data_IF_939865364049
#
_entry.id   IF_939865364049
#
_cell.length_a   1.000
_cell.length_b   1.000
_cell.length_c   1.000
_cell.angle_alpha   90.00
_cell.angle_beta   90.00
_cell.angle_gamma   90.00
#
_symmetry.space_group_name_H-M   'P 1'
#
loop_
_entity.id
_entity.type
_entity.pdbx_description
1 polymer ?
#
# COMPACT_ATOMS: atom_id res chain seq x y z
N UNK A 1 -61.50 -62.36 3.77
CA UNK A 1 -62.06 -61.62 3.83
C UNK A 1 -61.78 -60.56 5.28
N UNK A 2 -61.72 -59.52 5.31
CA UNK A 2 -61.33 -58.18 5.99
C UNK A 2 -61.77 -58.60 7.32
N UNK A 3 -61.05 -58.25 8.48
CA UNK A 3 -61.91 -57.25 8.88
C UNK A 3 -61.11 -56.81 10.14
N UNK A 4 -60.47 -55.24 10.34
CA UNK A 4 -59.95 -55.02 11.37
C UNK A 4 -60.80 -54.26 12.17
N UNK A 5 -60.29 -54.26 13.30
CA UNK A 5 -60.65 -53.39 14.48
C UNK A 5 -59.31 -52.97 15.77
N UNK A 6 -58.87 -51.80 15.47
CA UNK A 6 -58.86 -50.79 16.05
C UNK A 6 -58.61 -50.59 17.99
N UNK A 7 -57.71 -49.94 18.30
CA UNK A 7 -57.46 -48.81 19.00
C UNK A 7 -57.74 -49.14 20.49
N UNK A 8 -56.83 -48.76 21.64
CA UNK A 8 -55.93 -47.21 21.58
C UNK A 8 -54.73 -47.06 22.77
N UNK A 9 -53.73 -46.13 22.59
CA UNK A 9 -53.21 -45.60 23.43
C UNK A 9 -52.08 -46.31 25.30
N UNK A 10 -51.06 -45.99 24.97
CA UNK A 10 -49.98 -44.78 25.06
C UNK A 10 -48.44 -45.24 25.25
N UNK A 11 -47.29 -44.91 24.87
CA UNK A 11 -47.14 -43.60 24.72
C UNK A 11 -45.21 -43.27 24.61
N UNK A 12 -44.62 -42.39 24.08
CA UNK A 12 -43.62 -41.82 24.34
C UNK A 12 -43.39 -42.19 22.44
N UNK A 13 -43.00 -41.29 21.69
CA UNK A 13 -42.44 -41.24 20.47
C UNK A 13 -41.98 -39.90 20.41
N UNK A 14 -40.32 -39.65 20.73
CA UNK A 14 -40.28 -38.31 20.36
C UNK A 14 -40.14 -37.82 19.03
N UNK A 15 -40.51 -36.94 18.88
CA UNK A 15 -40.77 -36.26 17.01
C UNK A 15 -39.47 -35.44 17.23
N UNK A 16 -38.73 -36.09 16.47
CA UNK A 16 -37.45 -35.33 16.10
C UNK A 16 -37.93 -34.46 14.33
N UNK A 17 -38.01 -33.17 15.07
CA UNK A 17 -38.38 -32.45 14.02
C UNK A 17 -36.95 -31.97 13.13
N UNK A 18 -37.53 -32.58 12.16
CA UNK A 18 -36.07 -32.48 10.59
C UNK A 18 -36.22 -31.00 9.93
N UNK A 19 -35.66 -30.05 10.91
CA UNK A 19 -35.64 -28.95 10.12
C UNK A 19 -34.82 -28.87 9.37
N UNK A 20 -35.64 -28.86 8.07
CA UNK A 20 -34.56 -29.00 6.75
C UNK A 20 -34.18 -27.24 6.41
N UNK A 21 -33.52 -27.35 6.64
CA UNK A 21 -32.53 -25.98 6.66
C UNK A 21 -32.97 -24.76 5.12
N UNK A 22 -34.14 -24.62 4.66
CA UNK A 22 -34.46 -23.69 3.50
C UNK A 22 -33.44 -22.56 3.01
N UNK A 23 -31.97 -23.16 2.38
CA UNK A 23 -31.39 -22.54 1.77
C UNK A 23 -32.03 -21.71 1.06
N UNK A 24 -31.68 -20.12 1.07
CA UNK A 24 -32.48 -18.53 0.62
C UNK A 24 -31.33 -18.00 -0.32
N UNK A 25 -31.47 -17.87 -1.49
CA UNK A 25 -30.88 -17.27 -1.86
C UNK A 25 -31.17 -15.34 -1.76
N UNK A 26 -30.74 -14.95 -0.96
CA UNK A 26 -30.53 -13.49 -0.75
C UNK A 26 -29.97 -12.45 -1.79
N UNK A 27 -30.51 -11.25 -1.85
CA UNK A 27 -30.45 -10.76 -3.17
C UNK A 27 -29.95 -9.31 -2.74
N UNK A 28 -28.82 -8.53 -3.01
CA UNK A 28 -27.89 -7.58 -2.68
C UNK A 28 -28.38 -6.38 -3.23
N UNK A 29 -28.39 -4.98 -3.02
CA UNK A 29 -29.65 -3.70 -3.61
C UNK A 29 -28.56 -3.13 -4.99
N UNK A 30 -29.77 -3.05 -6.18
CA UNK A 30 -29.54 -1.77 -7.02
C UNK A 30 -30.55 -2.49 -8.62
N UNK A 31 -31.12 -3.53 -7.97
CA UNK A 31 -31.57 -4.27 -9.66
C UNK A 31 -33.28 -4.73 -9.02
N UNK A 32 -34.09 -5.03 -10.30
CA UNK A 32 -35.41 -5.37 -9.69
C UNK A 32 -35.20 -7.04 -10.30
N UNK A 33 -35.48 -7.44 -9.33
CA UNK A 33 -36.06 -9.33 -9.81
C UNK A 33 -37.06 -9.72 -9.89
N UNK A 34 -37.30 -10.49 -11.21
CA UNK A 34 -38.53 -10.85 -11.89
C UNK A 34 -38.42 -12.10 -11.62
N UNK A 35 -39.34 -13.16 -10.96
CA UNK A 35 -39.21 -14.90 -11.18
C UNK A 35 -40.63 -15.06 -11.57
N UNK A 36 -41.03 -15.32 -12.88
CA UNK A 36 -42.33 -15.94 -12.95
C UNK A 36 -42.42 -17.28 -12.04
N UNK A 37 -43.79 -17.04 -11.53
CA UNK A 37 -44.53 -17.71 -10.80
C UNK A 37 -44.09 -17.56 -9.08
N UNK A 38 -43.32 -16.30 -8.58
CA UNK A 38 -43.10 -16.30 -7.61
C UNK A 38 -43.66 -14.38 -7.04
N UNK A 39 -43.84 -13.95 -6.04
CA UNK A 39 -44.24 -12.48 -5.89
C UNK A 39 -43.29 -11.99 -6.26
N UNK A 40 -43.47 -11.02 -6.75
CA UNK A 40 -42.24 -9.61 -6.71
C UNK A 40 -41.79 -9.04 -5.94
N UNK A 41 -40.13 -9.31 -5.71
CA UNK A 41 -40.03 -8.06 -4.15
C UNK A 41 -39.85 -9.33 -3.00
N UNK A 42 -39.84 -10.58 -3.42
CA UNK A 42 -39.88 -11.08 -2.23
C UNK A 42 -38.24 -11.71 -2.36
N UNK A 43 -37.78 -11.59 -0.54
CA UNK A 43 -36.29 -11.84 -0.45
C UNK A 43 -35.77 -12.89 -0.09
N UNK A 44 -36.12 -14.32 -0.39
CA UNK A 44 -36.15 -15.87 -0.84
C UNK A 44 -36.97 -16.42 -1.91
N UNK A 45 -35.67 -17.13 -2.85
CA UNK A 45 -36.52 -17.66 -3.63
C UNK A 45 -36.24 -19.35 -3.31
N UNK A 46 -36.99 -20.15 -4.07
CA UNK A 46 -36.55 -21.67 -3.70
C UNK A 46 -35.92 -21.95 -4.65
N UNK A 47 -35.03 -23.47 -4.42
CA UNK A 47 -33.84 -24.01 -5.27
C UNK A 47 -34.53 -24.09 -6.58
N UNK A 48 -33.76 -24.03 -7.72
CA UNK A 48 -34.12 -23.81 -9.00
C UNK A 48 -34.64 -23.16 -9.70
N UNK A 49 -34.84 -21.98 -9.17
CA UNK A 49 -35.67 -20.42 -9.82
C UNK A 49 -34.77 -20.03 -10.84
N UNK A 50 -35.60 -19.87 -11.57
CA UNK A 50 -34.89 -18.88 -12.85
C UNK A 50 -35.88 -17.30 -12.92
N UNK A 51 -34.73 -16.02 -12.79
CA UNK A 51 -35.21 -15.10 -12.32
C UNK A 51 -34.28 -14.41 -13.76
N UNK A 52 -35.19 -13.23 -13.89
CA UNK A 52 -34.44 -11.96 -14.45
C UNK A 52 -34.32 -10.81 -13.77
N UNK A 53 -33.13 -10.02 -14.10
CA UNK A 53 -32.78 -9.05 -13.55
C UNK A 53 -32.39 -8.01 -14.72
N UNK A 54 -33.41 -6.84 -14.09
CA UNK A 54 -33.24 -4.99 -14.26
C UNK A 54 -32.46 -4.32 -13.34
N UNK A 55 -31.92 -3.34 -14.37
CA UNK A 55 -31.90 -2.38 -13.37
C UNK A 55 -32.84 -0.91 -13.50
N UNK A 56 -32.84 -0.43 -12.32
CA UNK A 56 -34.03 0.67 -12.33
C UNK A 56 -34.13 2.07 -12.69
N UNK A 57 -34.65 2.77 -13.19
CA UNK A 57 -34.58 3.75 -14.08
C UNK A 57 -33.29 4.78 -14.40
N UNK A 58 -32.54 5.31 -15.76
CA UNK A 58 -31.19 6.22 -15.35
C UNK A 58 -30.47 4.93 -14.94
N UNK A 59 -30.66 3.63 -15.43
CA UNK A 59 -29.42 2.89 -15.29
C UNK A 59 -29.41 1.81 -16.38
N UNK A 60 -28.31 1.60 -17.43
CA UNK A 60 -27.86 0.15 -17.82
C UNK A 60 -27.47 -1.26 -17.05
N UNK A 61 -27.96 -2.40 -17.50
CA UNK A 61 -27.68 -3.60 -17.28
C UNK A 61 -26.22 -3.85 -17.75
N UNK A 62 -25.37 -4.38 -17.08
CA UNK A 62 -24.34 -4.58 -17.76
C UNK A 62 -24.12 -6.23 -17.07
N UNK A 63 -23.73 -7.53 -17.52
CA UNK A 63 -23.46 -8.90 -17.76
C UNK A 63 -24.94 -9.57 -17.90
N UNK A 64 -24.96 -10.63 -17.40
CA UNK A 64 -26.06 -11.57 -17.18
C UNK A 64 -27.50 -11.00 -16.36
N UNK A 65 -28.36 -11.03 -17.81
CA UNK A 65 -29.93 -10.56 -17.42
C UNK A 65 -30.50 -11.57 -16.79
N UNK A 66 -29.96 -12.48 -16.63
CA UNK A 66 -30.94 -13.83 -16.26
C UNK A 66 -30.00 -14.60 -14.96
N UNK A 67 -30.78 -15.12 -14.33
CA UNK A 67 -30.08 -16.30 -12.74
C UNK A 67 -30.85 -16.87 -12.33
N UNK A 68 -29.98 -18.18 -11.68
CA UNK A 68 -30.57 -19.25 -11.31
C UNK A 68 -30.23 -20.10 -9.55
N UNK A 69 -31.20 -20.07 -9.33
CA UNK A 69 -30.75 -20.26 -7.73
C UNK A 69 -30.42 -21.55 -7.41
N UNK A 70 -29.08 -21.81 -7.60
CA UNK A 70 -28.33 -23.41 -6.84
C UNK A 70 -28.43 -23.92 -6.37
N UNK A 71 -28.33 -25.36 -6.11
CA UNK A 71 -28.24 -26.15 -4.71
C UNK A 71 -27.56 -25.61 -3.16
N UNK A 72 -26.69 -25.00 -3.20
CA UNK A 72 -25.89 -24.16 -2.29
C UNK A 72 -26.63 -22.82 -2.08
N UNK A 73 -27.95 -22.62 -2.16
CA UNK A 73 -28.13 -21.31 -1.60
C UNK A 73 -27.69 -19.79 -2.26
N UNK A 74 -26.57 -20.23 -3.38
CA UNK A 74 -26.20 -18.93 -4.04
C UNK A 74 -26.79 -18.45 -5.28
N UNK A 75 -27.10 -17.68 -6.09
CA UNK A 75 -27.01 -17.26 -7.65
C UNK A 75 -26.04 -18.06 -8.62
N UNK A 76 -25.96 -18.48 -9.02
CA UNK A 76 -25.20 -18.92 -10.91
C UNK A 76 -24.65 -17.67 -11.76
N UNK A 77 -23.46 -17.49 -12.24
CA UNK A 77 -22.51 -16.51 -12.26
C UNK A 77 -22.35 -15.38 -11.67
N UNK A 78 -21.27 -14.47 -12.60
CA UNK A 78 -21.00 -13.31 -11.33
C UNK A 78 -21.88 -12.48 -11.51
N UNK A 79 -21.86 -11.56 -11.24
CA UNK A 79 -23.12 -10.61 -10.30
C UNK A 79 -23.42 -9.24 -11.24
N UNK A 80 -24.27 -8.70 -11.86
CA UNK A 80 -24.27 -7.67 -13.41
C UNK A 80 -23.95 -6.41 -12.41
N UNK A 81 -24.00 -5.61 -13.20
CA UNK A 81 -23.85 -4.32 -12.62
C UNK A 81 -24.74 -3.31 -13.51
N UNK A 82 -25.50 -2.49 -12.40
CA UNK A 82 -25.70 -1.25 -12.99
C UNK A 82 -25.21 -0.19 -13.25
N UNK A 83 -24.93 0.48 -14.62
CA UNK A 83 -23.61 1.63 -14.76
C UNK A 83 -24.81 2.48 -14.91
N UNK A 84 -24.69 3.65 -14.60
CA UNK A 84 -25.81 4.79 -14.48
C UNK A 84 -25.47 5.70 -16.11
N UNK A 85 -26.70 5.80 -16.97
CA UNK A 85 -26.58 5.99 -18.28
C UNK A 85 -26.84 7.68 -18.09
N UNK A 86 -25.40 7.74 -18.32
CA UNK A 86 -25.03 9.88 -18.56
C UNK A 86 -25.59 10.02 -19.74
N UNK A 87 -26.79 10.93 -19.61
CA UNK A 87 -27.51 11.60 -20.19
C UNK A 87 -26.62 12.35 -20.89
N UNK A 88 -25.43 12.14 -21.93
CA UNK A 88 -25.01 13.09 -22.94
C UNK A 88 -25.72 13.94 -23.11
N UNK A 89 -26.46 15.15 -22.74
CA UNK A 89 -26.78 16.34 -22.93
C UNK A 89 -25.98 17.10 -23.85
N UNK A 90 -26.48 17.63 -25.06
CA UNK A 90 -25.28 18.41 -26.00
C UNK A 90 -25.38 20.13 -25.06
N UNK A 91 -25.83 20.37 -24.49
CA UNK A 91 -25.96 21.85 -23.91
C UNK A 91 -25.42 21.98 -22.73
N UNK A 92 -24.31 20.97 -22.08
CA UNK A 92 -23.47 21.70 -21.11
C UNK A 92 -22.41 22.50 -21.62
N UNK A 93 -22.48 23.61 -21.97
CA UNK A 93 -21.01 24.34 -21.82
C UNK A 93 -20.71 25.26 -20.87
N UNK A 94 -19.47 25.13 -20.08
CA UNK A 94 -18.75 25.37 -18.85
C UNK A 94 -18.39 27.05 -18.84
N UNK A 95 -18.81 28.01 -19.11
CA UNK A 95 -19.04 29.74 -18.90
C UNK A 95 -20.10 30.41 -18.79
N UNK A 96 -19.83 31.26 -17.63
CA UNK A 96 -20.88 32.43 -17.47
C UNK A 96 -21.24 32.23 -16.25
N UNK A 97 -20.31 32.84 -15.29
CA UNK A 97 -21.15 33.58 -13.92
C UNK A 97 -21.35 34.87 -14.60
N UNK A 98 -22.51 35.51 -14.47
CA UNK A 98 -23.13 36.53 -14.79
C UNK A 98 -25.01 36.58 -14.13
N UNK A 99 -25.11 36.58 -13.02
CA UNK A 99 -26.54 37.34 -12.79
C UNK A 99 -26.89 38.55 -12.97
N UNK A 100 -28.43 38.21 -13.50
CA UNK A 100 -28.81 39.95 -13.64
C UNK A 100 -30.73 40.01 -13.32
N UNK A 101 -30.74 40.81 -12.74
CA UNK A 101 -31.54 40.89 -11.95
C UNK A 101 -33.17 41.14 -12.40
N UNK A 102 -34.42 40.26 -11.78
CA UNK A 102 -35.61 39.92 -12.26
C UNK A 102 -36.39 41.24 -12.14
N UNK A 103 -36.86 41.42 -13.12
CA UNK A 103 -38.01 42.35 -13.78
C UNK A 103 -39.05 41.48 -13.35
N UNK A 104 -40.56 41.84 -12.96
CA UNK A 104 -41.53 41.48 -13.06
C UNK A 104 -42.38 42.58 -13.92
N UNK A 105 -43.10 42.03 -14.97
CA UNK A 105 -44.39 42.72 -15.49
C UNK A 105 -45.90 42.22 -14.68
N UNK A 106 -46.48 43.25 -13.68
CA UNK A 106 -47.71 43.36 -13.66
C UNK A 106 -49.18 42.58 -14.38
N UNK A 107 -49.59 41.87 -14.79
CA UNK A 107 -51.10 41.98 -15.47
C UNK A 107 -51.64 40.62 -15.93
N UNK A 108 -52.76 40.41 -14.78
CA UNK A 108 -53.89 40.21 -15.29
C UNK A 108 -54.34 38.15 -15.17
N UNK A 109 -55.08 37.27 -14.52
CA UNK A 109 -56.59 37.38 -14.12
C UNK A 109 -56.07 36.80 -12.90
N UNK A 110 -57.18 36.47 -11.74
CA UNK A 110 -57.67 35.83 -10.59
C UNK A 110 -58.72 34.80 -10.70
N UNK A 111 -59.10 33.59 -10.91
CA UNK A 111 -59.98 32.61 -10.52
C UNK A 111 -59.55 32.00 -9.11
N UNK A 112 -60.65 32.49 -8.69
CA UNK A 112 -60.67 32.59 -7.27
C UNK A 112 -61.52 30.63 -7.03
N UNK A 113 -60.55 30.08 -6.28
CA UNK A 113 -60.98 28.89 -5.50
C UNK A 113 -61.60 29.38 -4.67
N UNK A 114 -62.98 28.62 -4.08
CA UNK A 114 -64.15 28.71 -2.74
C UNK A 114 -63.13 28.11 -1.83
N UNK A 115 -62.90 28.95 -0.58
CA UNK A 115 -62.80 28.26 0.60
C UNK A 115 -63.84 27.21 1.07
N UNK A 116 -63.03 26.05 1.23
CA UNK A 116 -63.91 24.96 2.44
C UNK A 116 -62.89 24.98 3.58
N UNK A 117 -63.55 25.71 4.46
CA UNK A 117 -63.02 25.44 6.11
C UNK A 117 -63.23 23.98 6.41
N UNK A 118 -62.10 23.41 6.41
CA UNK A 118 -62.20 22.20 7.18
C UNK A 118 -61.04 21.50 7.73
N UNK A 119 -60.43 21.40 8.74
CA UNK A 119 -59.67 21.19 9.86
C UNK A 119 -58.01 21.05 9.39
N UNK A 120 -57.77 22.07 10.32
CA UNK A 120 -56.13 22.14 10.60
C UNK A 120 -55.26 20.69 10.79
N UNK A 121 -54.72 20.17 9.65
CA UNK A 121 -53.81 18.94 9.71
C UNK A 121 -52.43 19.85 9.58
N UNK A 122 -51.76 19.92 10.84
CA UNK A 122 -50.91 20.16 11.17
C UNK A 122 -49.77 19.04 9.66
N UNK A 123 -49.45 19.28 9.05
CA UNK A 123 -48.35 18.14 8.47
C UNK A 123 -47.56 18.54 9.80
N UNK A 124 -47.08 17.35 10.90
CA UNK A 124 -45.94 16.95 11.49
C UNK A 124 -45.81 16.33 10.62
N UNK A 125 -44.23 16.71 10.21
CA UNK A 125 -43.30 16.27 9.96
C UNK A 125 -42.98 15.22 11.13
N UNK A 126 -43.08 13.88 10.42
CA UNK A 126 -42.87 12.63 11.70
C UNK A 126 -41.35 12.85 11.70
N UNK A 127 -40.50 13.17 12.49
CA UNK A 127 -38.82 12.95 12.37
C UNK A 127 -39.17 11.86 12.60
N UNK A 128 -39.10 10.93 11.18
CA UNK A 128 -37.79 9.67 10.89
C UNK A 128 -36.75 9.67 12.16
N UNK A 129 -37.35 9.07 13.00
CA UNK A 129 -35.46 8.92 14.18
C UNK A 129 -35.10 8.34 12.75
N UNK A 130 -33.62 8.82 12.57
CA UNK A 130 -32.97 9.06 11.72
C UNK A 130 -31.77 8.20 13.09
N UNK A 131 -31.60 6.86 12.33
CA UNK A 131 -30.19 5.73 12.81
C UNK A 131 -29.26 7.21 12.92
N UNK A 132 -28.85 7.43 13.59
CA UNK A 132 -27.34 8.32 13.81
C UNK A 132 -26.35 6.37 14.15
N UNK A 133 -25.47 6.62 12.96
CA UNK A 133 -24.13 5.52 12.57
C UNK A 133 -23.54 5.65 14.05
N UNK A 134 -22.86 4.54 14.53
CA UNK A 134 -21.86 4.49 15.22
C UNK A 134 -21.15 3.54 14.66
N UNK A 135 -19.95 3.53 14.58
CA UNK A 135 -18.47 2.59 14.66
C UNK A 135 -17.87 2.99 15.74
N UNK A 136 -17.58 1.70 16.38
CA UNK A 136 -16.44 1.56 17.57
C UNK A 136 -15.10 0.53 16.60
N UNK A 137 -13.85 0.81 17.16
CA UNK A 137 -13.07 -0.06 16.30
C UNK A 137 -12.41 -0.96 17.67
N UNK A 138 -11.53 -1.69 17.44
CA UNK A 138 -11.25 -2.57 18.61
C UNK A 138 -9.54 -1.63 19.12
N UNK A 139 -9.21 -2.48 20.31
CA UNK A 139 -8.07 -1.67 20.30
C UNK A 139 -6.67 -1.66 18.95
N UNK A 140 -5.51 -1.01 18.77
CA UNK A 140 -4.12 -1.00 18.08
C UNK A 140 -3.55 -2.31 18.34
N UNK A 141 -3.20 -2.82 17.16
CA UNK A 141 -2.53 -4.28 16.93
C UNK A 141 -0.84 -3.80 17.03
N UNK A 142 -0.12 -4.80 17.97
CA UNK A 142 0.95 -4.91 17.99
C UNK A 142 1.41 -6.17 17.39
N UNK A 143 1.79 -6.72 16.23
CA UNK A 143 3.13 -8.38 15.65
C UNK A 143 4.09 -8.21 15.20
N UNK A 144 4.35 -9.53 15.88
CA UNK A 144 6.23 -9.83 15.66
C UNK A 144 6.32 -10.74 14.11
N UNK A 145 6.90 -10.50 13.49
CA UNK A 145 6.72 -11.29 12.21
C UNK A 145 7.39 -12.55 12.55
N UNK A 146 7.53 -14.13 12.05
CA UNK A 146 7.28 -14.66 11.97
C UNK A 146 8.75 -14.72 11.54
N UNK A 147 9.86 -15.52 12.32
CA UNK A 147 11.67 -16.02 11.56
C UNK A 147 11.47 -16.01 10.19
N UNK A 148 12.31 -15.91 9.53
CA UNK A 148 12.49 -15.98 8.18
C UNK A 148 11.72 -15.52 7.27
N UNK A 149 10.01 -14.69 7.88
CA UNK A 149 8.95 -14.41 6.49
C UNK A 149 9.46 -12.76 6.71
N UNK A 150 8.66 -12.36 5.77
CA UNK A 150 8.95 -10.84 5.34
C UNK A 150 7.33 -10.39 5.27
N UNK A 151 6.31 -11.25 5.69
CA UNK A 151 4.77 -11.27 6.08
C UNK A 151 3.71 -11.47 7.06
N UNK A 152 3.31 -11.18 7.81
CA UNK A 152 2.10 -12.16 9.00
C UNK A 152 0.71 -12.10 8.13
N UNK A 153 0.15 -13.18 8.51
CA UNK A 153 -0.90 -13.19 8.74
C UNK A 153 -2.07 -12.59 9.75
N UNK A 154 -2.14 -11.56 9.84
CA UNK A 154 -3.27 -10.25 10.94
C UNK A 154 -4.91 -10.87 10.94
N UNK A 155 -5.25 -11.02 11.61
CA UNK A 155 -6.75 -11.15 11.79
C UNK A 155 -6.92 -10.36 13.32
N UNK A 156 -8.11 -8.98 12.86
CA UNK A 156 -8.47 -8.74 13.50
C UNK A 156 -9.93 -8.43 13.48
N UNK A 157 -10.60 -8.50 15.49
CA UNK A 157 -11.97 -8.50 15.28
C UNK A 157 -12.91 -7.53 14.32
N UNK A 158 -14.02 -8.10 13.95
CA UNK A 158 -14.83 -6.46 13.63
C UNK A 158 -15.72 -5.37 14.60
N UNK A 159 -14.96 -4.30 14.02
CA UNK A 159 -15.60 -2.95 14.93
C UNK A 159 -17.08 -3.27 15.00
N UNK A 160 -17.63 -2.63 15.99
CA UNK A 160 -18.88 -2.98 16.72
C UNK A 160 -19.42 -1.72 15.81
N UNK A 161 -20.45 -2.09 15.35
CA UNK A 161 -21.67 -0.86 14.25
C UNK A 161 -23.14 -0.97 14.50
N UNK A 162 -23.95 0.04 14.38
CA UNK A 162 -25.40 0.16 14.59
C UNK A 162 -26.13 -0.15 13.09
N UNK A 163 -24.81 -0.06 12.07
CA UNK A 163 -24.78 0.02 10.45
C UNK A 163 -24.50 -1.38 10.08
N UNK A 164 -25.29 -2.23 9.04
CA UNK A 164 -24.94 -2.94 8.39
C UNK A 164 -24.17 -3.14 7.93
N UNK A 165 -23.14 -4.23 7.88
CA UNK A 165 -21.61 -4.19 7.80
C UNK A 165 -20.88 -4.30 6.49
N UNK A 166 -21.72 -4.53 5.79
CA UNK A 166 -22.04 -4.56 3.93
C UNK A 166 -22.25 -3.94 3.15
N UNK A 167 -23.26 -3.09 3.87
CA UNK A 167 -23.77 -2.25 3.19
C UNK A 167 -23.91 -0.84 3.33
N UNK A 168 -23.51 -0.48 4.65
CA UNK A 168 -23.07 0.68 5.42
C UNK A 168 -22.11 1.28 5.93
N UNK A 169 -20.81 0.25 5.82
CA UNK A 169 -20.00 0.26 6.62
C UNK A 169 -18.81 0.14 5.51
N UNK A 170 -18.02 1.14 5.03
CA UNK A 170 -16.96 1.32 4.37
C UNK A 170 -15.55 0.76 5.36
N UNK A 171 -14.44 0.66 4.43
CA UNK A 171 -13.09 -0.06 5.35
C UNK A 171 -12.32 0.68 4.29
N UNK A 172 -10.99 1.57 4.59
CA UNK A 172 -10.17 2.11 3.84
C UNK A 172 -8.68 1.32 4.78
N UNK A 173 -8.13 0.73 3.96
CA UNK A 173 -7.97 -0.06 2.52
C UNK A 173 -9.09 -0.73 2.57
N UNK A 174 -10.01 -1.52 1.36
CA UNK A 174 -10.85 -2.15 1.47
C UNK A 174 -10.60 -3.70 1.46
N UNK A 175 -9.52 -4.16 1.80
CA UNK A 175 -9.23 -5.33 2.05
C UNK A 175 -9.62 -5.67 4.15
N UNK A 176 -9.77 -4.68 4.20
CA UNK A 176 -9.51 -4.39 5.60
C UNK A 176 -11.08 -5.07 6.01
N UNK A 177 -12.32 -4.75 5.23
CA UNK A 177 -13.16 -5.41 5.11
C UNK A 177 -13.71 -6.84 5.65
N UNK A 178 -12.47 -7.56 5.20
CA UNK A 178 -12.61 -8.65 5.28
C UNK A 178 -11.78 -9.33 6.95
N UNK A 179 -11.64 -8.43 7.83
CA UNK A 179 -10.83 -8.56 9.04
C UNK A 179 -9.47 -9.59 8.80
N UNK A 180 -9.00 -9.76 7.80
CA UNK A 180 -7.66 -10.59 7.58
C UNK A 180 -6.94 -10.02 6.56
N UNK A 181 -5.52 -10.10 6.66
CA UNK A 181 -4.50 -9.99 5.87
C UNK A 181 -3.54 -10.23 5.58
N UNK A 182 -1.99 -10.78 4.91
CA UNK A 182 -1.02 -11.12 5.26
C UNK A 182 -0.18 -9.22 5.02
N UNK A 183 0.17 -9.01 6.40
CA UNK A 183 0.80 -7.66 5.89
C UNK A 183 2.15 -7.37 6.62
N UNK A 184 2.99 -7.00 5.83
CA UNK A 184 4.57 -6.77 6.10
C UNK A 184 5.22 -5.90 7.06
N UNK A 185 6.23 -5.90 7.49
CA UNK A 185 6.79 -4.92 8.44
C UNK A 185 6.47 -3.48 8.28
N UNK A 186 5.81 -2.72 9.34
CA UNK A 186 5.62 -1.50 9.15
C UNK A 186 4.16 -1.40 9.52
N UNK A 187 3.52 0.28 9.69
CA UNK A 187 2.45 0.67 10.27
C UNK A 187 1.25 0.33 9.12
N UNK A 188 0.33 0.06 8.96
CA UNK A 188 -1.02 0.06 8.51
C UNK A 188 -2.06 0.74 9.07
N UNK A 189 -2.97 1.92 8.96
CA UNK A 189 -4.15 2.36 9.55
C UNK A 189 -5.19 2.28 8.46
N UNK A 190 -6.32 1.43 9.24
CA UNK A 190 -7.33 0.93 8.49
C UNK A 190 -8.28 1.71 9.25
N UNK A 191 -8.88 2.63 8.47
CA UNK A 191 -10.40 3.06 8.67
C UNK A 191 -11.70 3.08 8.04
N UNK A 192 -12.67 3.13 9.40
CA UNK A 192 -13.45 2.34 9.03
C UNK A 192 -14.72 3.11 9.31
N UNK A 193 -15.36 3.33 7.84
CA UNK A 193 -16.64 4.69 7.81
C UNK A 193 -18.13 4.36 7.92
N UNK A 194 -18.90 4.13 8.53
CA UNK A 194 -20.53 4.01 8.79
C UNK A 194 -21.33 5.13 8.37
N UNK A 195 -22.23 4.93 7.51
CA UNK A 195 -22.90 5.96 6.38
C UNK A 195 -25.03 5.64 7.13
N UNK A 196 -25.09 6.58 7.47
CA UNK A 196 -26.63 6.41 7.37
C UNK A 196 -27.37 6.55 6.23
N UNK A 197 -28.30 5.26 5.90
CA UNK A 197 -29.01 5.37 4.67
C UNK A 197 -30.41 6.14 4.35
N UNK A 198 -30.18 7.16 5.22
CA UNK A 198 -30.97 8.01 5.20
C UNK A 198 -31.03 9.73 5.34
N UNK A 199 -29.78 9.51 6.27
CA UNK A 199 -29.30 10.82 6.16
C UNK A 199 -27.59 11.35 6.11
N UNK A 200 -27.44 12.10 5.57
CA UNK A 200 -25.85 12.57 5.64
C UNK A 200 -24.71 11.95 6.68
N UNK A 201 -25.42 11.74 8.01
CA UNK A 201 -24.61 11.53 9.41
C UNK A 201 -23.75 10.47 9.16
N UNK A 202 -22.30 10.33 9.42
CA UNK A 202 -21.57 9.68 9.23
C UNK A 202 -20.79 8.98 10.85
N UNK A 203 -19.95 8.37 11.03
CA UNK A 203 -19.01 7.92 12.44
C UNK A 203 -18.16 6.94 11.76
N UNK A 204 -16.80 7.35 12.25
CA UNK A 204 -15.43 7.15 11.73
C UNK A 204 -14.77 6.10 13.17
N UNK A 205 -14.11 5.35 12.45
CA UNK A 205 -13.02 4.97 13.75
C UNK A 205 -11.43 4.47 13.13
N UNK A 206 -10.54 4.21 13.74
CA UNK A 206 -9.28 4.04 12.76
C UNK A 206 -8.83 2.88 14.24
N UNK A 207 -7.99 1.89 13.44
CA UNK A 207 -7.24 0.73 14.14
C UNK A 207 -5.84 1.10 13.89
N UNK A 208 -5.00 0.66 14.44
CA UNK A 208 -3.46 1.30 13.50
C UNK A 208 -2.92 -0.56 14.02
N UNK A 209 -2.26 -0.42 12.87
CA UNK A 209 -1.98 -2.15 12.54
C UNK A 209 0.02 -1.95 12.88
N UNK A 210 0.58 -2.25 14.15
CA UNK A 210 2.46 -2.55 13.92
C UNK A 210 2.55 -3.87 13.61
N UNK A 211 2.92 -4.22 12.48
CA UNK A 211 4.40 -5.39 12.04
C UNK A 211 5.45 -5.09 12.17
N UNK A 212 6.08 -5.42 13.45
CA UNK A 212 7.74 -5.40 13.55
C UNK A 212 8.24 -6.66 12.98
N UNK A 213 9.57 -6.08 12.75
CA UNK A 213 10.35 -7.03 12.39
C UNK A 213 11.57 -7.06 13.87
N UNK A 214 12.28 -7.98 14.23
CA UNK A 214 13.27 -8.19 15.22
C UNK A 214 13.90 -9.07 14.87
N UNK A 215 14.44 -9.65 13.48
CA UNK A 215 15.32 -10.27 12.83
C UNK A 215 16.28 -9.19 12.75
N UNK A 216 17.67 -9.62 12.64
CA UNK A 216 18.81 -8.91 12.38
C UNK A 216 19.03 -9.52 11.42
N UNK A 217 19.95 -8.67 10.76
CA UNK A 217 20.18 -8.54 9.24
C UNK A 217 21.50 -10.20 9.33
N UNK A 218 21.17 -11.23 8.48
CA UNK A 218 22.35 -12.48 8.42
C UNK A 218 23.78 -12.03 7.89
N UNK A 219 24.67 -11.85 8.26
CA UNK A 219 25.90 -11.57 7.84
C UNK A 219 26.46 -12.99 6.96
N UNK A 220 27.21 -13.10 5.74
CA UNK A 220 27.96 -13.50 5.18
C UNK A 220 29.27 -13.22 4.72
N UNK A 221 30.32 -14.07 4.27
CA UNK A 221 31.96 -13.93 3.66
C UNK A 221 32.23 -12.91 4.77
N UNK A 222 31.51 -12.46 5.96
CA UNK A 222 32.56 -11.53 6.56
C UNK A 222 34.33 -11.91 6.47
N UNK A 223 34.93 -10.84 6.48
CA UNK A 223 36.56 -11.61 6.27
C UNK A 223 37.42 -12.09 7.35
N UNK A 224 37.86 -12.79 7.47
CA UNK A 224 39.06 -12.94 8.97
C UNK A 224 40.22 -12.20 8.52
N UNK A 225 40.78 -11.55 9.80
CA UNK A 225 41.71 -10.64 10.26
C UNK A 225 42.94 -11.76 9.16
N UNK A 226 43.81 -10.84 8.67
CA UNK A 226 44.67 -11.46 7.55
C UNK A 226 46.03 -9.96 7.63
N UNK A 227 46.84 -10.99 7.31
CA UNK A 227 48.35 -10.01 7.05
C UNK A 227 49.42 -9.70 5.84
N UNK A 228 48.93 -8.13 5.60
CA UNK A 228 50.14 -8.30 4.21
C UNK A 228 51.40 -8.19 4.70
N UNK A 229 52.07 -8.19 3.82
CA UNK A 229 53.70 -8.14 3.83
C UNK A 229 54.17 -7.42 2.70
N UNK A 230 54.97 -5.96 2.91
CA UNK A 230 55.94 -4.81 2.17
C UNK A 230 56.37 -5.74 1.49
N UNK A 231 56.74 -5.22 -0.01
CA UNK A 231 58.17 -5.88 -0.25
C UNK A 231 59.78 -4.67 -0.17
N UNK A 232 60.47 -4.79 -0.02
CA UNK A 232 61.56 -3.91 0.55
C UNK A 232 61.51 -2.84 -0.54
N UNK A 233 61.61 -1.65 0.07
CA UNK A 233 61.50 -0.50 -0.10
C UNK A 233 60.09 -0.23 -0.74
N UNK A 234 58.70 -0.93 -0.46
CA UNK A 234 57.77 -0.33 -0.85
C UNK A 234 56.71 0.27 0.76
N UNK A 235 56.79 1.45 0.51
CA UNK A 235 55.95 2.18 2.01
C UNK A 235 54.71 1.94 2.05
N UNK A 236 53.93 1.67 1.03
CA UNK A 236 52.19 1.71 1.24
C UNK A 236 51.97 0.80 0.08
N UNK A 237 50.89 -0.37 -0.21
CA UNK A 237 50.20 -1.25 -1.10
C UNK A 237 48.80 -0.79 -1.01
N UNK A 238 48.24 -0.71 -2.12
CA UNK A 238 46.85 -1.06 -2.39
C UNK A 238 46.23 -2.76 -1.85
N UNK A 239 45.33 -2.75 -0.69
CA UNK A 239 44.86 -3.55 -0.37
C UNK A 239 43.08 -4.11 -0.70
N UNK A 240 43.37 -5.48 -1.01
CA UNK A 240 41.84 -6.35 -1.31
C UNK A 240 41.24 -7.02 -0.83
N UNK A 241 40.25 -6.99 -0.58
CA UNK A 241 39.57 -8.34 0.53
C UNK A 241 37.92 -8.16 -0.27
N UNK A 242 37.44 -9.18 -0.48
CA UNK A 242 36.00 -9.72 -0.30
C UNK A 242 35.26 -9.12 0.48
N UNK A 243 34.17 -8.26 0.16
CA UNK A 243 33.06 -7.29 1.08
C UNK A 243 32.40 -8.51 1.51
N UNK A 244 32.20 -8.34 2.80
CA UNK A 244 30.56 -9.27 3.45
C UNK A 244 29.25 -9.25 2.80
N UNK A 245 28.47 -9.88 2.94
CA UNK A 245 27.22 -9.70 2.20
C UNK A 245 26.23 -10.04 3.43
N UNK A 246 25.22 -8.83 3.13
CA UNK A 246 24.41 -9.22 4.28
C UNK A 246 22.58 -9.29 3.20
N UNK A 247 22.09 -9.96 4.12
CA UNK A 247 21.21 -10.47 3.63
C UNK A 247 19.78 -10.22 4.45
N UNK A 248 18.76 -9.80 4.91
CA UNK A 248 17.16 -9.78 5.56
C UNK A 248 16.23 -10.54 5.24
N UNK A 249 14.97 -10.72 5.92
CA UNK A 249 13.89 -11.14 5.72
C UNK A 249 12.97 -9.72 4.82
N UNK A 250 13.42 -8.52 5.47
CA UNK A 250 12.49 -7.58 5.29
C UNK A 250 13.43 -6.53 4.25
N UNK A 251 14.40 -6.85 4.01
CA UNK A 251 15.40 -6.23 3.38
C UNK A 251 16.71 -5.55 4.04
N UNK A 252 17.89 -5.16 3.46
CA UNK A 252 18.57 -4.29 4.20
C UNK A 252 18.71 -2.74 3.18
N UNK A 253 18.44 -2.21 4.07
CA UNK A 253 18.52 -1.04 3.56
C UNK A 253 19.63 -0.15 3.87
N UNK A 254 20.73 -0.18 4.28
CA UNK A 254 21.68 0.90 4.86
C UNK A 254 22.74 -0.20 5.26
N UNK A 255 24.02 -0.07 4.30
CA UNK A 255 25.06 -0.66 4.53
C UNK A 255 26.12 0.44 4.82
N UNK A 256 27.21 0.94 5.97
CA UNK A 256 28.24 1.78 5.99
C UNK A 256 28.97 0.42 6.25
N UNK A 257 30.42 1.20 5.86
CA UNK A 257 31.84 0.68 5.94
C UNK A 257 32.92 1.53 6.16
N UNK A 258 33.87 1.31 7.11
CA UNK A 258 34.92 2.49 7.21
C UNK A 258 35.99 2.55 6.50
N UNK A 259 36.35 0.93 5.82
CA UNK A 259 37.06 1.36 4.51
C UNK A 259 36.70 0.10 3.65
N UNK A 260 37.03 0.38 2.13
CA UNK A 260 36.77 -0.63 1.00
C UNK A 260 37.71 -1.07 0.53
N UNK A 261 37.85 -2.10 -0.10
CA UNK A 261 38.92 -2.50 -0.58
C UNK A 261 39.51 -1.94 -1.63
N UNK A 262 40.62 -2.16 -2.26
CA UNK A 262 41.44 -0.97 -3.23
C UNK A 262 41.43 0.24 -2.66
N UNK A 263 41.93 0.67 -1.35
CA UNK A 263 42.45 1.29 -0.53
C UNK A 263 44.16 1.49 -0.48
N UNK A 264 44.75 2.43 -0.06
CA UNK A 264 46.34 2.60 -0.09
C UNK A 264 46.33 2.34 1.43
N UNK A 265 47.27 1.26 1.86
CA UNK A 265 47.39 0.83 2.91
C UNK A 265 49.11 1.21 3.79
N UNK A 266 49.40 1.82 4.58
CA UNK A 266 50.41 2.05 5.20
C UNK A 266 51.12 0.95 6.45
N UNK A 267 52.09 0.56 6.73
CA UNK A 267 52.43 -0.27 7.92
C UNK A 267 51.77 0.10 9.31
N UNK A 268 51.25 -1.25 9.44
CA UNK A 268 50.11 -0.56 10.86
C UNK A 268 49.17 -1.72 10.65
N UNK A 269 47.99 -1.66 12.02
CA UNK A 269 46.72 -2.71 11.92
C UNK A 269 45.97 -1.57 11.76
N UNK A 270 44.81 -2.11 10.61
CA UNK A 270 43.54 -1.21 10.18
C UNK A 270 42.62 -1.54 10.57
N UNK A 271 41.64 -1.22 11.41
CA UNK A 271 40.55 -2.19 11.57
C UNK A 271 39.30 -1.85 10.65
N UNK A 272 38.75 -2.86 10.31
CA UNK A 272 37.96 -2.76 9.05
C UNK A 272 36.48 -2.98 9.78
N UNK A 273 35.28 -2.34 9.95
CA UNK A 273 34.19 -2.45 10.45
C UNK A 273 33.01 -1.96 9.69
N UNK A 274 31.91 -2.89 8.90
CA UNK A 274 31.09 -2.72 8.61
C UNK A 274 29.69 -2.87 8.86
N UNK A 275 28.43 -2.10 9.11
CA UNK A 275 27.42 -1.97 9.74
C UNK A 275 26.18 -2.14 9.01
N UNK A 276 25.64 -3.18 8.71
CA UNK A 276 23.87 -3.05 8.04
C UNK A 276 22.73 -2.82 8.79
N UNK A 277 22.22 -2.20 8.15
CA UNK A 277 20.54 -2.20 8.81
C UNK A 277 19.38 -2.37 7.72
N UNK A 278 18.88 -3.03 8.04
CA UNK A 278 17.60 -3.56 7.54
C UNK A 278 16.20 -2.27 7.81
N UNK A 279 15.24 -2.37 6.67
CA UNK A 279 14.00 -1.83 6.75
C UNK A 279 13.43 -1.23 8.01
N UNK A 280 13.35 -2.10 9.23
CA UNK A 280 12.61 -1.93 10.37
C UNK A 280 13.88 -1.49 11.46
N UNK A 281 15.18 -1.25 10.72
CA UNK A 281 16.37 -0.91 11.95
C UNK A 281 16.76 -1.89 12.75
N UNK A 282 16.83 -2.65 12.52
CA UNK A 282 17.89 -3.90 13.23
C UNK A 282 19.02 -3.69 12.82
N UNK A 283 20.10 -4.73 13.20
CA UNK A 283 21.72 -4.11 12.71
C UNK A 283 22.66 -5.28 12.78
N UNK A 284 23.29 -5.67 12.29
CA UNK A 284 24.31 -6.53 12.26
C UNK A 284 25.39 -6.26 11.82
N UNK A 285 26.80 -6.35 12.01
CA UNK A 285 27.88 -5.84 12.25
C UNK A 285 29.13 -7.07 11.54
N UNK A 286 30.16 -6.93 11.02
CA UNK A 286 31.22 -7.60 10.77
C UNK A 286 32.62 -6.51 10.69
N UNK A 287 33.27 -7.22 11.39
CA UNK A 287 34.56 -6.48 11.97
C UNK A 287 35.96 -7.25 11.42
N UNK A 288 36.96 -6.62 11.31
CA UNK A 288 38.58 -7.61 11.37
C UNK A 288 39.72 -6.60 11.44
N UNK A 289 40.82 -6.98 11.29
CA UNK A 289 41.83 -5.87 11.09
C UNK A 289 42.93 -6.37 10.08
N UNK A 290 44.00 -5.80 9.05
CA UNK A 290 44.73 -5.89 8.18
C UNK A 290 45.64 -5.62 9.07
N UNK A 291 46.53 -6.41 8.99
CA UNK A 291 47.80 -6.08 9.87
C UNK A 291 48.92 -5.94 8.59
N UNK A 292 49.73 -4.71 8.36
CA UNK A 292 50.24 -4.47 7.62
C UNK A 292 51.84 -4.19 8.06
N UNK A 293 52.51 -5.53 7.60
CA UNK A 293 54.17 -5.56 8.02
C UNK A 293 54.95 -4.92 6.69
N UNK A 294 56.00 -4.05 7.14
CA UNK A 294 56.78 -3.50 6.49
C UNK A 294 57.37 -2.60 7.48
N UNK A 295 59.00 -1.68 7.08
CA UNK A 295 59.31 -0.99 7.61
C UNK A 295 58.78 0.78 7.22
N UNK A 296 58.28 1.09 8.70
CA UNK A 296 57.91 2.65 9.00
C UNK A 296 58.83 3.23 8.38
N UNK A 297 58.93 4.39 6.70
CA UNK A 297 59.84 5.09 6.84
C UNK A 297 58.64 6.43 6.90
N UNK A 298 59.88 7.35 7.93
CA UNK A 298 59.01 8.48 8.41
C UNK A 298 58.95 9.63 6.75
N UNK A 299 58.27 10.15 6.44
CA UNK A 299 57.96 11.21 5.41
C UNK A 299 58.62 12.00 6.04
N UNK A 300 59.74 12.65 4.73
CA UNK A 300 61.09 13.66 4.95
C UNK A 300 60.60 14.78 5.17
N UNK A 301 60.88 15.27 6.28
CA UNK A 301 60.81 16.60 6.52
C UNK A 301 61.27 17.48 4.97
N UNK A 302 60.10 18.17 4.75
CA UNK A 302 60.69 19.25 3.60
C UNK A 302 61.28 20.18 3.76
N UNK A 303 62.59 19.87 3.45
CA UNK A 303 63.72 20.83 3.89
C UNK A 303 64.92 20.21 4.01
N UNK A 304 65.29 19.20 3.63
CA UNK A 304 66.80 18.89 4.23
C UNK A 304 67.61 19.76 3.21
N UNK A 305 68.30 20.91 4.11
CA UNK A 305 68.69 21.40 3.06
C UNK A 305 69.99 20.53 2.28
N UNK A 306 70.65 20.91 0.87
CA UNK A 306 71.23 20.08 0.28
C UNK A 306 72.93 20.56 0.58
N UNK A 307 73.70 19.77 1.34
CA UNK A 307 74.81 20.16 1.62
C UNK A 307 75.73 18.92 0.49
N UNK A 308 76.57 19.45 -0.28
CA UNK A 308 77.65 19.81 -0.72
C UNK A 308 78.33 19.89 -1.86
N UNK A 309 78.78 21.12 -1.79
CA UNK A 309 79.68 21.42 -3.12
C UNK A 309 80.68 22.47 -2.40
N UNK A 310 81.62 22.08 -1.93
CA UNK A 310 83.08 23.07 -1.55
C UNK A 310 83.76 23.14 -3.20
N UNK A 311 83.81 24.35 -3.41
CA UNK A 311 84.41 24.61 -4.74
C UNK A 311 85.52 25.84 -4.17
N UNK A 312 86.69 25.53 -3.59
CA UNK A 312 87.96 26.58 -3.79
C UNK A 312 88.29 26.80 -5.48
N UNK A 313 88.14 27.99 -5.84
CA UNK A 313 88.86 28.54 -6.82
C UNK A 313 88.64 29.68 -7.51
N UNK A 314 88.98 31.20 -7.43
CA UNK A 314 89.20 32.00 -8.14
C UNK A 314 88.35 32.96 -8.96
N UNK A 315 88.29 34.17 -8.98
CA UNK A 315 87.33 35.29 -9.25
C UNK A 315 87.37 35.37 -10.75
N UNK A 316 86.03 35.51 -11.10
CA UNK A 316 85.62 36.44 -12.41
C UNK A 316 85.23 35.87 -13.72
N UNK A 317 83.56 36.07 -13.58
CA UNK A 317 83.17 36.18 -15.00
C UNK A 317 82.09 34.96 -15.29
N UNK A 318 81.22 34.24 -14.87
CA UNK A 318 80.09 33.88 -15.73
C UNK A 318 79.10 33.56 -15.11
N UNK A 319 77.71 34.68 -15.33
CA UNK A 319 76.36 34.72 -14.87
C UNK A 319 75.73 33.17 -16.04
N UNK A 320 75.58 32.46 -15.50
CA UNK A 320 74.56 31.62 -16.13
C UNK A 320 73.10 31.63 -15.59
N UNK A 321 72.37 32.03 -16.43
CA UNK A 321 70.62 31.86 -15.74
C UNK A 321 70.04 30.53 -16.22
N UNK A 322 69.23 29.73 -14.65
CA UNK A 322 68.96 28.78 -15.11
C UNK A 322 67.41 28.74 -15.88
N UNK A 323 66.65 28.99 -16.56
CA UNK A 323 65.47 29.03 -17.07
C UNK A 323 64.43 27.83 -16.57
N UNK A 324 63.27 28.02 -15.27
CA UNK A 324 62.37 27.05 -15.08
C UNK A 324 61.45 27.07 -16.35
N UNK A 325 61.19 25.67 -16.42
CA UNK A 325 59.94 25.25 -17.22
C UNK A 325 59.17 24.44 -16.72
N UNK A 326 57.24 24.76 -16.89
CA UNK A 326 56.59 24.14 -16.04
C UNK A 326 55.57 24.02 -17.46
N UNK A 327 55.09 22.90 -17.03
CA UNK A 327 54.23 22.23 -18.23
C UNK A 327 52.99 22.96 -18.03
N UNK A 328 51.96 23.44 -19.37
CA UNK A 328 51.00 23.92 -19.62
C UNK A 328 50.03 22.58 -19.89
N UNK A 329 48.84 22.44 -19.50
CA UNK A 329 47.78 21.95 -20.11
C UNK A 329 47.14 22.26 -20.95
N UNK A 330 46.52 21.43 -21.76
CA UNK A 330 45.65 22.32 -22.80
C UNK A 330 44.10 22.11 -22.54
N UNK A 331 43.00 23.14 -23.14
CA UNK A 331 41.38 23.10 -23.11
C UNK A 331 40.90 22.04 -23.91
N UNK A 332 39.89 21.83 -23.65
CA UNK A 332 39.02 21.30 -24.39
C UNK A 332 38.13 21.50 -25.21
N UNK A 333 38.02 21.03 -26.09
CA UNK A 333 36.95 21.63 -27.54
C UNK A 333 35.59 20.94 -27.45
N UNK A 334 34.33 21.85 -27.37
CA UNK A 334 33.20 21.55 -27.51
C UNK A 334 32.44 21.05 -29.08
N UNK A 335 32.11 20.24 -29.12
CA UNK A 335 31.27 19.67 -30.34
C UNK A 335 30.02 20.13 -30.60
N UNK A 336 29.49 20.69 -30.98
CA UNK A 336 28.47 21.02 -31.36
C UNK A 336 27.48 20.37 -32.75
N UNK A 337 26.04 19.43 -32.07
CA UNK A 337 25.56 18.55 -32.32
C UNK A 337 24.91 19.23 -34.06
N UNK A 338 24.72 18.38 -35.10
CA UNK A 338 23.87 18.12 -36.27
C UNK A 338 23.35 16.96 -36.57
N UNK A 339 22.37 17.04 -36.62
CA UNK A 339 20.65 16.43 -37.06
C UNK A 339 20.78 15.78 -38.07
N UNK A 340 20.76 15.03 -38.60
CA UNK A 340 19.97 14.83 -40.20
C UNK A 340 19.65 13.08 -40.52
N UNK A 341 18.20 12.97 -40.43
CA UNK A 341 17.40 11.81 -40.89
C UNK A 341 18.57 10.89 -42.23
N UNK A 342 18.02 9.48 -41.86
CA UNK A 342 17.29 8.25 -43.07
C UNK A 342 17.60 7.49 -42.76
N UNK A 343 16.34 6.73 -42.95
CA UNK A 343 15.61 5.15 -42.35
C UNK A 343 16.33 3.75 -43.03
N UNK A 344 16.09 2.87 -42.33
CA UNK A 344 16.15 1.87 -42.99
C UNK A 344 15.13 0.98 -42.91
N UNK A 345 14.70 -0.33 -43.70
CA UNK A 345 13.65 -1.14 -44.12
C UNK A 345 14.10 -2.41 -43.03
#
# INVERSE_FOLDING_TARGET
MRVASRQMRSGVRQHGRVVRLRLSCRIHVNFEVRCPGHPSGASVYPQGAKCHVRCRRGFRLEGAHTRHCVSDGHWNGEQPICLREVATDPLYNPSINSVPPVHVPRGSQEKRCRRVLSESLTIDFIAVDTPRPFVSCPQDMDVELPARQNTIRVTFPQPKSNMDWWRYVHASPPWAKQLQADLPAGTTVVTFTAWSPVSNYTSTCRIVIRVRDTENPKVTMCPVSFEVRLSPGERSRLIFWQEPTFTDNVGVEHVYKTRGPGHVMYPGVHNVRYVASDAAGNRAECHFSIHVRGKFMPLCPAGAPDKDFTARGNANGAVATRRETHPRIPPRRGILSAASHFSLS
#
